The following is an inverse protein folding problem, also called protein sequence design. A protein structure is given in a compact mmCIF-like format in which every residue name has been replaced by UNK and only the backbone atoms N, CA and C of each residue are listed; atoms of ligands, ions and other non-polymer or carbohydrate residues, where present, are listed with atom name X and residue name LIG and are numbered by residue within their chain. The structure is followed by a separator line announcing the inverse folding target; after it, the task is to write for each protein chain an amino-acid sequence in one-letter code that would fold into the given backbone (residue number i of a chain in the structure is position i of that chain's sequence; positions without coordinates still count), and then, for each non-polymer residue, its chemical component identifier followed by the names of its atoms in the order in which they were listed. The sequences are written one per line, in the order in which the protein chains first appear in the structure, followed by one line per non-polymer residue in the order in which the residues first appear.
data_IF_434836396304
#
_entry.id   IF_434836396304
#
_cell.length_a   1.000
_cell.length_b   1.000
_cell.length_c   1.000
_cell.angle_alpha   90.00
_cell.angle_beta   90.00
_cell.angle_gamma   90.00
#
_symmetry.space_group_name_H-M   'P 1'
#
loop_
_entity.id
_entity.type
_entity.pdbx_description
1 polymer ?
#
# COMPACT_ATOMS: atom_id res chain seq x y z
N UNK A 1 0.52 -14.89 -2.05
CA UNK A 1 0.93 -14.77 -3.60
C UNK A 1 2.45 -13.99 -3.51
N UNK A 2 2.52 -13.17 -3.04
CA UNK A 2 3.85 -12.51 -3.17
C UNK A 2 5.16 -13.63 -2.51
N UNK A 3 5.02 -13.85 -1.35
CA UNK A 3 6.06 -15.05 -1.00
C UNK A 3 6.25 -15.63 -1.97
N UNK A 4 5.52 -16.93 -2.39
CA UNK A 4 5.45 -17.86 -3.31
C UNK A 4 5.92 -17.62 -4.32
N UNK A 5 5.37 -16.52 -5.12
CA UNK A 5 5.93 -15.66 -6.47
C UNK A 5 7.42 -15.39 -6.04
N UNK A 6 7.72 -14.88 -4.66
CA UNK A 6 9.78 -14.95 -4.83
C UNK A 6 10.26 -16.29 -4.99
N UNK A 7 9.37 -17.24 -3.96
CA UNK A 7 10.44 -18.75 -3.96
C UNK A 7 10.23 -19.19 -5.42
N UNK A 8 8.93 -19.12 -6.18
CA UNK A 8 8.84 -19.56 -7.34
C UNK A 8 10.03 -18.60 -8.78
N UNK A 9 10.24 -17.40 -8.91
CA UNK A 9 11.13 -16.68 -9.61
C UNK A 9 12.85 -17.23 -8.51
N UNK A 10 13.00 -17.29 -7.11
CA UNK A 10 14.21 -17.80 -7.33
C UNK A 10 14.72 -18.86 -7.43
N UNK A 11 13.82 -20.09 -6.63
CA UNK A 11 14.22 -21.72 -6.40
C UNK A 11 13.66 -22.56 -7.24
N UNK A 12 12.43 -21.70 -8.09
CA UNK A 12 11.88 -23.18 -8.92
C UNK A 12 12.95 -23.36 -10.22
N UNK A 13 13.30 -23.98 -10.79
CA UNK A 13 14.63 -24.68 -11.92
C UNK A 13 13.71 -25.44 -12.74
N UNK A 14 12.53 -26.22 -12.57
CA UNK A 14 11.24 -26.58 -13.57
C UNK A 14 10.53 -25.43 -14.32
N UNK A 15 10.82 -25.29 -15.48
CA UNK A 15 9.98 -24.01 -16.11
C UNK A 15 9.18 -24.50 -15.87
N UNK A 16 8.20 -25.28 -16.45
CA UNK A 16 7.19 -25.64 -16.36
C UNK A 16 6.36 -25.47 -15.13
N UNK A 17 6.73 -25.94 -14.61
CA UNK A 17 6.09 -26.07 -13.05
C UNK A 17 6.66 -24.64 -12.17
N UNK A 18 7.53 -23.67 -13.03
CA UNK A 18 7.69 -22.04 -12.83
C UNK A 18 6.02 -21.76 -13.44
N UNK A 19 6.48 -21.95 -14.49
CA UNK A 19 5.23 -21.27 -15.35
C UNK A 19 3.83 -21.54 -15.23
N UNK A 20 3.41 -22.91 -14.59
CA UNK A 20 2.20 -23.11 -14.02
C UNK A 20 1.77 -22.68 -12.28
N UNK A 21 3.36 -21.70 -11.73
CA UNK A 21 3.21 -21.46 -10.32
C UNK A 21 2.24 -20.38 -10.68
N UNK A 22 3.22 -19.18 -11.13
CA UNK A 22 3.22 -18.16 -12.43
C UNK A 22 2.18 -17.54 -12.44
N UNK A 23 1.58 -18.69 -13.30
CA UNK A 23 -0.05 -19.07 -14.05
C UNK A 23 -1.19 -18.78 -12.98
N UNK A 24 -0.85 -19.68 -11.67
CA UNK A 24 -1.87 -19.79 -10.94
C UNK A 24 -1.42 -17.86 -9.74
N UNK A 25 -0.63 -18.21 -9.57
CA UNK A 25 -0.52 -16.38 -8.74
C UNK A 25 -1.03 -15.64 -9.26
N UNK A 26 -1.15 -15.35 -11.02
CA UNK A 26 -1.55 -14.35 -11.67
C UNK A 26 -2.69 -14.61 -11.65
N UNK A 27 -3.72 -15.76 -11.81
CA UNK A 27 -5.37 -15.81 -11.15
C UNK A 27 -5.72 -15.58 -9.92
N UNK A 28 -4.63 -15.69 -8.77
CA UNK A 28 -5.21 -15.35 -7.70
C UNK A 28 -5.20 -13.54 -7.51
N UNK A 29 -4.01 -13.12 -8.34
CA UNK A 29 -4.19 -12.18 -7.93
C UNK A 29 -5.60 -11.04 -8.90
N UNK A 30 -5.64 -11.81 -10.16
CA UNK A 30 -6.83 -11.22 -10.89
C UNK A 30 -7.84 -11.14 -9.72
N UNK A 31 -8.25 -12.98 -9.30
CA UNK A 31 -9.61 -12.46 -8.59
C UNK A 31 -9.95 -11.52 -7.13
N UNK A 32 -8.74 -11.27 -6.90
CA UNK A 32 -8.43 -10.67 -6.13
C UNK A 32 -8.57 -9.13 -6.46
N UNK A 33 -8.13 -8.62 -7.37
CA UNK A 33 -7.93 -7.15 -8.28
C UNK A 33 -9.78 -7.04 -8.73
N UNK A 34 -10.48 -8.30 -9.12
CA UNK A 34 -12.12 -8.04 -9.31
C UNK A 34 -13.02 -7.97 -8.38
N UNK A 35 -12.55 -8.57 -6.86
CA UNK A 35 -13.23 -8.33 -5.87
C UNK A 35 -13.06 -6.68 -4.93
N UNK A 36 -11.65 -6.44 -5.41
CA UNK A 36 -11.83 -4.95 -4.74
C UNK A 36 -12.73 -4.35 -5.01
N UNK A 37 -12.64 -3.06 -4.41
CA UNK A 37 -13.92 -1.58 -4.76
C UNK A 37 -12.84 -1.03 -5.97
N UNK A 38 -13.46 -0.59 -6.74
CA UNK A 38 -13.14 0.22 -7.86
C UNK A 38 -12.38 1.71 -7.54
N UNK A 39 -12.95 2.26 -6.24
CA UNK A 39 -12.64 3.44 -5.73
C UNK A 39 -11.12 3.67 -4.93
N UNK A 40 -10.69 2.00 -5.17
CA UNK A 40 -9.52 1.53 -4.42
C UNK A 40 -9.62 1.70 -3.43
N UNK A 41 -10.71 1.92 -2.16
CA UNK A 41 -10.73 1.80 -0.50
C UNK A 41 -10.59 0.36 -0.32
N UNK A 42 -9.27 0.15 1.07
CA UNK A 42 -9.52 -0.91 1.59
C UNK A 42 -10.69 -0.58 2.72
N UNK A 43 -11.52 -2.19 2.82
CA UNK A 43 -12.38 -2.01 3.65
C UNK A 43 -12.60 -2.44 4.77
N UNK A 44 -11.00 -3.73 5.02
CA UNK A 44 -10.23 -3.83 6.72
C UNK A 44 -9.44 -2.25 7.19
N UNK A 45 -9.16 -1.37 5.98
CA UNK A 45 -8.48 -0.34 7.01
C UNK A 45 -7.25 -0.04 6.39
N UNK A 46 -7.00 1.53 6.59
CA UNK A 46 -5.66 1.91 6.43
C UNK A 46 -4.62 0.75 6.74
N UNK A 47 -4.83 -0.06 8.28
CA UNK A 47 -3.85 -0.57 8.86
C UNK A 47 -3.65 -2.34 8.13
N UNK A 48 -4.47 -2.84 7.26
CA UNK A 48 -4.80 -3.89 6.60
C UNK A 48 -4.57 -4.07 5.16
N UNK A 49 -4.37 -2.35 4.89
CA UNK A 49 -3.90 -2.39 3.32
C UNK A 49 -2.95 -2.69 2.95
N UNK A 50 -1.71 -2.22 3.85
CA UNK A 50 -0.24 -2.87 3.56
C UNK A 50 -0.03 -4.44 3.60
N UNK A 51 -1.33 -5.30 3.70
CA UNK A 51 -0.79 -7.05 3.95
C UNK A 51 -2.17 -7.23 2.14
N UNK A 52 -2.89 -6.44 2.18
CA UNK A 52 -3.84 -6.42 0.80
C UNK A 52 -3.10 -5.43 -0.62
N UNK A 53 -3.55 -4.11 -0.10
CA UNK A 53 -3.13 -3.55 -1.58
C UNK A 53 -1.78 -3.69 -2.06
N UNK A 54 -1.07 -4.02 -0.97
CA UNK A 54 0.72 -3.38 -0.85
C UNK A 54 1.03 -5.13 -1.03
N UNK A 55 0.76 -5.81 -1.04
CA UNK A 55 1.12 -7.42 -1.53
C UNK A 55 0.53 -7.64 -2.73
N UNK A 56 -0.28 -7.04 -3.09
CA UNK A 56 -0.70 -7.23 -4.45
C UNK A 56 0.37 -6.36 -5.21
N UNK A 57 0.65 -5.00 -4.60
CA UNK A 57 1.80 -4.49 -4.99
C UNK A 57 3.38 -5.02 -5.43
N UNK A 58 3.78 -5.86 -4.45
CA UNK A 58 4.55 -6.99 -4.64
C UNK A 58 4.97 -7.82 -5.42
N UNK A 59 3.59 -8.34 -5.73
CA UNK A 59 3.67 -9.40 -6.85
C UNK A 59 3.47 -8.89 -8.09
N UNK A 60 3.30 -7.19 -8.32
CA UNK A 60 3.22 -6.77 -9.88
C UNK A 60 4.84 -6.06 -9.84
N UNK A 61 5.03 -5.75 -8.80
CA UNK A 61 7.04 -5.34 -9.05
C UNK A 61 7.63 -6.66 -9.54
N UNK A 62 7.48 -7.97 -8.75
CA UNK A 62 8.30 -9.05 -9.15
C UNK A 62 7.97 -9.59 -10.51
N UNK A 63 6.72 -9.07 -10.84
CA UNK A 63 6.49 -9.87 -12.15
C UNK A 63 7.11 -8.86 -13.40
N UNK A 64 7.28 -7.50 -13.14
CA UNK A 64 7.32 -6.57 -14.13
C UNK A 64 9.02 -7.01 -14.15
N UNK A 65 9.84 -6.87 -13.32
CA UNK A 65 11.05 -7.13 -13.14
C UNK A 65 11.62 -8.41 -13.73
N UNK A 66 11.00 -9.41 -13.15
CA UNK A 66 10.94 -11.13 -14.21
C UNK A 66 10.95 -11.01 -15.70
N UNK A 67 9.88 -10.20 -15.89
CA UNK A 67 9.54 -9.64 -16.92
C UNK A 67 10.39 -8.63 -17.95
N UNK A 68 11.35 -7.81 -17.41
CA UNK A 68 11.79 -6.70 -18.25
C UNK A 68 10.70 -5.74 -18.46
N UNK A 69 9.66 -5.56 -17.96
CA UNK A 69 9.07 -4.76 -18.04
C UNK A 69 7.62 -4.88 -19.17
N UNK A 70 7.29 -5.80 -19.70
CA UNK A 70 6.94 -6.82 -20.02
C UNK A 70 5.25 -6.88 -19.86
N UNK A 71 4.99 -6.96 -18.17
CA UNK A 71 4.01 -7.36 -17.06
C UNK A 71 3.87 -5.89 -16.95
N UNK A 72 3.55 -5.19 -17.27
CA UNK A 72 3.51 -3.83 -16.19
C UNK A 72 1.61 -3.25 -15.94
N UNK A 73 1.71 -3.09 -15.14
CA UNK A 73 0.34 -2.68 -15.21
C UNK A 73 0.32 -1.36 -14.19
N UNK A 74 0.80 -0.32 -14.28
CA UNK A 74 1.46 1.61 -13.87
C UNK A 74 0.27 2.02 -14.55
N UNK A 75 -0.42 1.85 -15.57
CA UNK A 75 -2.07 2.33 -16.01
C UNK A 75 -3.38 2.07 -15.68
N UNK A 76 -3.19 1.07 -15.24
CA UNK A 76 -4.48 0.62 -14.76
C UNK A 76 -4.97 1.33 -13.73
N UNK A 77 -6.28 1.98 -14.04
CA UNK A 77 -6.90 2.95 -13.49
C UNK A 77 -7.26 2.16 -11.74
N UNK A 78 -7.99 1.24 -11.68
CA UNK A 78 -8.32 0.70 -10.67
C UNK A 78 -6.81 0.26 -9.56
N UNK A 79 -6.00 -0.30 -9.94
CA UNK A 79 -4.51 -0.61 -9.03
C UNK A 79 -3.85 0.62 -8.99
N UNK A 80 -4.24 2.02 -9.66
CA UNK A 80 -3.51 2.76 -9.05
C UNK A 80 -4.41 3.84 -7.96
N UNK A 81 -5.56 3.89 -7.97
CA UNK A 81 -6.79 3.73 -7.28
C UNK A 81 -6.37 3.08 -5.67
N UNK A 82 -6.00 1.44 -5.71
CA UNK A 82 -5.75 0.84 -4.57
C UNK A 82 -4.40 1.21 -4.35
N UNK A 83 -3.48 1.36 -4.48
CA UNK A 83 -2.17 2.24 -4.16
C UNK A 83 -2.50 3.57 -3.46
N UNK A 84 -3.46 4.40 -4.28
CA UNK A 84 -3.60 5.83 -4.09
C UNK A 84 -4.52 6.02 -2.51
N UNK A 85 -4.72 4.92 -2.02
CA UNK A 85 -5.47 4.43 -0.69
C UNK A 85 -4.77 4.94 0.76
N UNK A 86 -3.50 4.66 0.19
CA UNK A 86 -2.05 5.00 1.07
C UNK A 86 -2.60 6.42 1.44
N UNK A 87 -2.55 7.77 0.68
CA UNK A 87 -2.82 8.70 0.85
C UNK A 87 -4.26 9.20 1.21
N UNK A 88 -5.25 8.54 0.60
CA UNK A 88 -6.24 8.83 0.50
C UNK A 88 -7.13 8.28 2.20
N UNK A 89 -6.69 7.57 2.88
CA UNK A 89 -6.81 7.57 4.03
C UNK A 89 -6.23 8.83 4.92
N UNK A 90 -5.11 9.26 4.54
CA UNK A 90 -4.66 10.23 5.73
C UNK A 90 -5.48 11.29 6.19
N UNK A 91 -5.17 11.64 7.38
CA UNK A 91 -5.65 12.90 8.11
C UNK A 91 -4.24 14.06 7.88
N UNK A 92 -3.50 14.13 8.99
CA UNK A 92 -1.90 14.71 9.56
C UNK A 92 -1.21 13.97 9.96
N UNK A 93 -0.54 14.70 10.61
CA UNK A 93 1.08 14.12 11.66
C UNK A 93 0.93 12.56 11.30
N UNK A 94 0.44 12.29 10.67
CA UNK A 94 0.71 10.50 10.99
C UNK A 94 -0.36 9.67 11.22
N UNK A 95 -1.30 10.48 10.75
CA UNK A 95 -2.92 10.32 11.44
C UNK A 95 -3.62 9.74 10.31
N UNK A 96 -3.92 8.37 10.18
CA UNK A 96 -5.19 8.44 9.24
C UNK A 96 -6.71 7.50 9.83
N UNK A 97 -7.23 7.67 8.97
CA UNK A 97 -8.66 7.56 9.42
C UNK A 97 -8.99 5.64 9.86
N UNK A 98 -9.56 5.65 10.80
CA UNK A 98 -9.34 4.53 11.69
C UNK A 98 -11.00 3.57 11.52
N UNK A 99 -11.24 3.69 10.13
CA UNK A 99 -12.86 2.80 10.21
C UNK A 99 -12.03 1.63 10.40
N UNK A 100 -12.89 0.18 10.09
CA UNK A 100 -13.22 -0.84 10.16
C UNK A 100 -11.96 -1.65 11.14
N UNK A 101 -11.25 -2.62 11.10
CA UNK A 101 -9.73 -2.79 11.66
C UNK A 101 -8.80 -2.02 11.77
N UNK A 102 -8.77 -0.50 11.36
CA UNK A 102 -7.99 0.27 11.49
C UNK A 102 -8.02 0.57 12.95
N UNK A 103 -6.37 0.69 13.48
CA UNK A 103 -5.87 1.04 14.73
C UNK A 103 -6.00 2.61 14.78
N UNK A 104 -6.11 3.54 16.02
CA UNK A 104 -5.92 5.18 16.21
C UNK A 104 -4.14 5.35 16.50
N UNK A 105 -3.51 4.50 15.51
CA UNK A 105 -1.99 4.51 15.99
C UNK A 105 -1.64 5.56 14.54
N UNK A 106 -0.77 5.71 15.24
CA UNK A 106 0.58 6.90 13.87
C UNK A 106 0.46 5.89 12.40
N UNK A 107 0.45 6.61 11.56
CA UNK A 107 1.07 5.69 10.22
C UNK A 107 1.30 4.01 10.64
N UNK A 108 0.31 3.46 9.47
CA UNK A 108 0.28 2.04 9.48
C UNK A 108 1.61 2.30 7.94
N UNK A 109 1.30 2.89 7.10
CA UNK A 109 2.27 2.29 5.64
C UNK A 109 3.60 2.77 6.02
N UNK A 110 4.40 1.87 5.57
CA UNK A 110 5.60 1.65 5.72
C UNK A 110 6.66 2.24 4.12
N UNK A 111 7.54 3.26 4.16
CA UNK A 111 8.68 3.46 3.41
C UNK A 111 9.22 2.59 2.36
N UNK A 112 9.17 1.32 2.91
CA UNK A 112 9.33 0.10 1.95
C UNK A 112 8.43 -0.19 1.01
N UNK A 113 7.02 0.39 1.41
CA UNK A 113 6.22 0.06 0.42
C UNK A 113 5.69 1.26 -0.48
N UNK A 114 5.95 2.51 0.10
CA UNK A 114 5.43 3.93 -0.18
C UNK A 114 6.30 4.32 -1.63
N UNK A 115 7.72 4.15 -1.16
CA UNK A 115 8.53 4.53 -2.21
C UNK A 115 8.82 4.05 -3.28
N UNK A 116 9.06 2.62 -3.15
CA UNK A 116 8.84 1.50 -4.76
C UNK A 116 7.51 1.85 -4.97
N UNK A 117 6.31 1.96 -4.37
CA UNK A 117 5.23 2.62 -5.30
C UNK A 117 5.18 3.42 -6.11
N UNK A 118 5.72 4.61 -5.61
CA UNK A 118 6.07 5.65 -6.06
C UNK A 118 7.05 5.90 -7.28
N UNK A 119 8.01 5.49 -7.44
CA UNK A 119 8.60 4.66 -8.72
C UNK A 119 7.66 4.30 -9.56
N UNK A 120 7.22 2.93 -9.06
CA UNK A 120 6.33 2.10 -10.31
C UNK A 120 5.63 2.99 -11.04
N UNK A 121 4.33 3.75 -10.04
CA UNK A 121 3.72 4.58 -10.65
C UNK A 121 3.38 5.77 -11.36
N UNK A 122 5.28 6.29 -10.66
CA UNK A 122 5.21 7.62 -11.17
C UNK A 122 4.39 8.89 -10.49
N UNK A 123 4.36 8.73 -9.26
CA UNK A 123 3.63 9.39 -8.41
C UNK A 123 3.78 10.25 -7.69
N UNK A 124 3.80 11.31 -7.80
CA UNK A 124 4.26 12.24 -6.69
C UNK A 124 4.07 12.62 -5.36
N UNK A 125 3.11 12.20 -5.31
CA UNK A 125 1.87 12.57 -4.32
C UNK A 125 2.36 10.93 -3.09
N UNK A 126 2.96 10.17 -3.75
CA UNK A 126 3.61 8.64 -3.35
C UNK A 126 5.16 8.77 -2.60
N UNK A 127 5.55 9.65 -3.51
CA UNK A 127 6.43 10.23 -3.22
C UNK A 127 7.60 11.46 -2.20
N UNK A 128 6.55 12.04 -2.16
CA UNK A 128 6.88 12.90 -0.87
C UNK A 128 6.28 12.79 -0.17
N UNK A 129 5.20 11.37 0.12
CA UNK A 129 4.62 11.20 1.28
C UNK A 129 5.57 10.03 1.78
N UNK A 130 6.56 8.92 0.94
CA UNK A 130 7.52 8.41 1.63
C UNK A 130 8.57 9.11 2.00
N UNK A 131 9.12 10.19 1.69
CA UNK A 131 9.87 11.24 2.35
C UNK A 131 9.64 11.45 3.67
N UNK A 132 7.97 11.92 3.43
CA UNK A 132 7.41 12.48 4.82
C UNK A 132 7.49 11.11 5.92
N UNK A 133 7.36 10.14 5.27
CA UNK A 133 7.30 8.82 6.29
C UNK A 133 8.80 8.50 6.92
N UNK A 134 9.94 8.82 6.04
CA UNK A 134 11.38 8.02 6.30
C UNK A 134 11.71 9.60 7.15
N UNK A 135 10.70 10.92 7.24
CA UNK A 135 11.27 11.92 8.03
C UNK A 135 11.07 11.65 9.64
N UNK A 136 9.30 11.35 9.21
CA UNK A 136 9.23 11.58 10.77
C UNK A 136 9.64 10.49 11.40
N UNK A 137 9.71 9.24 11.10
CA UNK A 137 10.28 7.81 11.90
C UNK A 137 11.42 8.24 11.98
N UNK A 138 12.69 9.20 12.07
CA UNK A 138 13.63 9.16 12.10
C UNK A 138 14.39 8.05 11.29
N UNK A 139 13.81 7.63 9.91
CA UNK A 139 14.58 6.43 9.70
C UNK A 139 16.32 6.26 9.48
N UNK A 140 16.85 7.67 9.33
CA UNK A 140 17.92 7.80 9.54
C UNK A 140 18.90 7.38 10.76
N UNK A 141 18.15 7.30 11.74
CA UNK A 141 18.76 7.51 13.16
C UNK A 141 18.58 5.93 13.64
N UNK A 142 17.67 5.28 13.03
CA UNK A 142 17.15 4.11 13.93
C UNK A 142 17.06 2.79 13.08
N UNK A 143 17.68 2.84 12.05
CA UNK A 143 17.35 1.57 10.84
C UNK A 143 17.42 0.22 11.17
N UNK A 144 18.09 -0.03 12.59
CA UNK A 144 17.89 -1.68 12.27
C UNK A 144 16.86 -1.73 13.55
N UNK A 145 16.72 -0.92 14.64
CA UNK A 145 16.20 -1.58 15.76
C UNK A 145 14.86 -0.97 16.30
N UNK A 146 14.07 -0.48 15.23
CA UNK A 146 12.82 0.06 15.20
C UNK A 146 12.17 -0.89 14.95
N UNK A 147 12.72 -1.74 13.62
CA UNK A 147 12.25 -2.09 12.59
C UNK A 147 11.83 -3.55 13.08
N UNK A 148 12.95 -3.97 14.04
CA UNK A 148 12.48 -5.67 14.69
C UNK A 148 11.67 -5.16 15.95
N UNK A 149 11.41 -4.24 15.95
CA UNK A 149 10.10 -3.99 17.57
C UNK A 149 8.77 -3.48 17.24
N UNK A 150 8.20 -3.25 16.26
CA UNK A 150 7.27 -2.79 15.52
C UNK A 150 6.35 -4.12 14.99
N UNK A 151 7.11 -5.52 14.64
CA UNK A 151 6.61 -6.52 14.29
C UNK A 151 5.61 -6.63 13.21
N UNK A 152 5.49 -5.36 12.26
CA UNK A 152 4.13 -5.17 12.07
C UNK A 152 4.58 -5.24 10.41
N UNK A 153 4.37 -6.47 9.73
CA UNK A 153 4.12 -6.62 8.12
C UNK A 153 5.04 -6.48 7.31
N UNK A 154 6.03 -5.80 7.79
CA UNK A 154 7.56 -5.84 6.96
C UNK A 154 8.21 -7.52 6.53
N UNK A 155 8.15 -7.36 5.30
CA UNK A 155 8.75 -8.78 4.89
C UNK A 155 9.89 -8.59 4.43
N UNK A 156 10.82 -9.39 4.54
CA UNK A 156 12.73 -9.24 4.32
C UNK A 156 12.65 -9.33 3.04
N UNK A 157 11.61 -9.77 1.90
CA UNK A 157 11.97 -9.64 0.58
C UNK A 157 11.44 -7.53 0.41
N UNK A 158 10.45 -7.39 0.68
CA UNK A 158 10.35 -5.73 0.59
C UNK A 158 11.79 -5.18 1.31
N UNK A 159 12.02 -5.16 2.13
CA UNK A 159 13.20 -4.57 3.00
C UNK A 159 14.67 -4.93 2.34
N UNK A 160 14.82 -6.27 1.64
CA UNK A 160 16.39 -5.84 0.94
C UNK A 160 16.00 -5.14 -0.67
N UNK A 161 14.61 -5.12 -1.05
CA UNK A 161 14.66 -4.18 -1.81
C UNK A 161 14.80 -3.05 -2.18
N UNK A 162 13.93 -2.58 -0.85
CA UNK A 162 14.23 -0.98 -0.07
C UNK A 162 15.08 -0.76 0.12
N UNK A 163 16.30 -1.50 0.51
CA UNK A 163 17.63 -0.60 0.88
C UNK A 163 18.43 -1.17 -0.46
N UNK A 164 18.26 -1.52 -1.32
CA UNK A 164 18.67 -1.84 -2.74
C UNK A 164 18.52 -0.39 -3.65
N UNK A 165 16.94 0.20 -3.42
CA UNK A 165 16.82 1.02 -4.11
C UNK A 165 16.93 2.62 -3.50
N UNK A 166 16.62 2.61 -2.25
CA UNK A 166 16.45 3.67 -1.27
C UNK A 166 17.45 4.90 -1.44
N UNK A 167 18.16 4.93 -2.44
CA UNK A 167 19.61 5.95 -2.62
C UNK A 167 19.38 7.35 -2.88
N UNK A 168 17.97 7.72 -3.57
CA UNK A 168 17.60 9.23 -3.68
C UNK A 168 16.55 9.21 -2.13
N UNK A 169 16.15 8.73 -1.60
CA UNK A 169 15.09 9.04 -0.52
C UNK A 169 15.55 10.48 0.24
N UNK A 170 16.25 10.26 0.22
CA UNK A 170 17.29 11.62 1.19
C UNK A 170 17.11 12.74 0.47
N UNK A 171 17.14 12.76 -0.82
CA UNK A 171 17.18 13.81 -2.16
C UNK A 171 16.05 14.20 -2.27
N UNK A 172 14.74 13.77 -2.03
CA UNK A 172 13.51 13.81 -2.38
C UNK A 172 12.90 14.80 -0.66
N UNK A 173 12.14 16.25 -1.18
CA UNK A 173 11.91 16.92 -0.34
C UNK A 173 10.51 16.37 0.37
N UNK A 174 10.38 15.72 1.79
CA UNK A 174 9.14 15.69 2.63
C UNK A 174 7.92 15.98 2.19
N UNK A 175 6.61 15.95 1.94
CA UNK A 175 5.42 16.39 2.05
C UNK A 175 4.38 15.70 2.05
N UNK A 176 3.67 15.77 3.73
CA UNK A 176 2.35 15.18 4.05
C UNK A 176 0.93 15.38 2.79
N UNK A 177 0.71 14.34 2.44
CA UNK A 177 0.00 14.33 1.19
C UNK A 177 -1.87 14.75 1.94
N UNK A 178 -1.78 16.31 1.90
CA UNK A 178 -3.05 16.98 2.78
C UNK A 178 -3.75 17.45 1.47
N UNK A 179 -4.93 16.16 1.27
CA UNK A 179 -6.05 16.22 -0.05
C UNK A 179 -7.00 17.25 1.32
N UNK A 180 -7.53 18.07 -0.09
CA UNK A 180 -8.70 18.55 0.25
C UNK A 180 -10.25 17.98 0.81
N UNK A 181 -10.27 16.90 -0.17
CA UNK A 181 -11.46 16.32 0.07
C UNK A 181 -11.18 14.75 -0.58
N UNK A 182 -11.78 13.90 -0.22
CA UNK A 182 -11.40 12.69 -0.48
C UNK A 182 -12.76 12.03 -0.67
N UNK A 183 -13.13 11.68 -1.92
CA UNK A 183 -14.51 10.31 -1.78
C UNK A 183 -14.57 9.13 -2.38
N UNK A 184 -15.27 8.08 -1.51
CA UNK A 184 -14.42 6.24 -2.03
C UNK A 184 -15.79 5.65 -1.88
N UNK A 185 -16.69 6.12 -3.59
CA UNK A 185 -18.04 5.98 -3.66
C UNK A 185 -18.48 4.24 -2.65
N UNK A 186 -17.86 3.63 -3.12
CA UNK A 186 -18.08 1.87 -2.91
C UNK A 186 -17.67 2.07 -1.53
N UNK A 187 -16.56 2.17 -1.25
CA UNK A 187 -16.08 2.34 0.34
C UNK A 187 -16.97 3.39 1.37
N UNK A 188 -17.92 3.93 1.02
CA UNK A 188 -18.83 5.14 1.92
C UNK A 188 -17.73 5.40 2.50
N UNK A 189 -16.63 6.41 2.48
CA UNK A 189 -15.77 6.90 3.21
C UNK A 189 -15.63 8.07 2.54
N UNK A 190 -15.83 9.06 3.27
CA UNK A 190 -15.67 10.50 2.70
C UNK A 190 -14.83 11.32 4.02
N UNK A 191 -13.87 12.21 3.53
CA UNK A 191 -13.14 12.78 3.85
C UNK A 191 -13.23 14.55 3.64
N UNK A 192 -13.09 15.56 4.48
CA UNK A 192 -12.75 17.11 3.96
C UNK A 192 -12.16 17.49 4.88
N UNK A 193 -11.25 18.72 4.36
CA UNK A 193 -10.23 19.11 4.99
C UNK A 193 -10.33 20.43 4.57
N UNK A 194 -10.66 21.68 5.44
CA UNK A 194 -10.14 23.01 5.31
C UNK A 194 -9.23 23.86 7.03
N UNK A 195 -8.61 24.60 6.31
CA UNK A 195 -7.00 24.43 7.29
C UNK A 195 -6.88 23.62 7.98
N UNK A 196 -6.89 23.97 9.47
CA UNK A 196 -6.92 22.50 10.57
C UNK A 196 -7.87 21.55 10.76
N UNK A 197 -9.24 21.83 10.24
CA UNK A 197 -10.17 21.24 10.57
C UNK A 197 -10.33 20.22 9.27
N UNK A 198 -10.48 18.70 10.02
CA UNK A 198 -10.68 17.77 9.36
C UNK A 198 -11.70 16.74 9.60
N UNK A 199 -12.47 16.67 8.79
CA UNK A 199 -14.18 15.90 8.84
C UNK A 199 -13.92 14.39 8.08
N UNK A 200 -13.84 13.42 9.05
CA UNK A 200 -14.22 12.10 8.09
C UNK A 200 -15.74 11.53 8.62
N UNK A 201 -16.49 10.80 7.80
CA UNK A 201 -17.14 10.08 7.61
C UNK A 201 -17.21 8.83 7.04
N UNK A 202 -17.96 7.98 7.67
CA UNK A 202 -18.05 6.54 7.05
C UNK A 202 -19.83 6.52 6.92
N UNK A 203 -20.02 5.62 5.31
CA UNK A 203 -21.22 5.31 5.33
C UNK A 203 -21.82 3.81 5.44
N UNK A 204 -22.78 3.17 4.69
CA UNK A 204 -22.62 1.83 4.56
C UNK A 204 -23.56 0.75 4.95
N UNK A 205 -23.67 -0.51 5.29
CA UNK A 205 -24.52 -1.38 6.33
C UNK A 205 -24.12 -2.32 7.00
N UNK A 206 -24.35 -2.80 7.66
CA UNK A 206 -23.90 -4.18 8.74
C UNK A 206 -23.56 -5.41 8.42
N UNK A 207 -23.95 -5.15 6.62
CA UNK A 207 -23.32 -6.65 6.20
C UNK A 207 -21.80 -6.49 5.07
N UNK A 208 -21.87 -4.95 5.74
CA UNK A 208 -20.16 -5.51 4.83
C UNK A 208 -19.01 -5.75 5.82
N UNK A 209 -17.86 -6.31 4.58
CA UNK A 209 -17.07 -7.06 5.35
C UNK A 209 -16.55 -6.04 6.00
N UNK A 210 -16.00 -6.51 7.57
CA UNK A 210 -14.59 -5.87 8.99
C UNK A 210 -15.68 -4.67 9.16
N UNK A 211 -17.09 -4.77 9.15
CA UNK A 211 -18.23 -4.03 9.12
C UNK A 211 -17.89 -4.38 11.42
N UNK A 212 -17.75 -2.89 12.06
CA UNK A 212 -17.97 -3.13 13.50
C UNK A 212 -19.35 -2.71 14.13
N UNK A 213 -20.25 -3.04 13.10
CA UNK A 213 -21.49 -2.41 13.67
C UNK A 213 -21.88 -0.66 13.76
N UNK A 214 -20.52 -0.39 13.36
CA UNK A 214 -20.44 1.59 13.62
C UNK A 214 -21.59 2.48 13.08
N UNK A 215 -22.48 1.98 13.72
CA UNK A 215 -23.92 2.78 13.23
C UNK A 215 -24.02 4.31 13.97
N UNK A 216 -23.70 5.49 13.41
CA UNK A 216 -23.31 6.53 13.71
C UNK A 216 -23.82 7.78 13.22
#
# INVERSE_FOLDING_TARGET
CSNWLTCVLLFENNRDRQLQAVKQIMTSMQAFVDAYPADGGCDEGPDYWDRAAASLFDCLRLLSLATNGHINHADNPKIRAMMAYAYHSYISNGYCVNFADAHKNRMPQHVSVVLPMSQYFADDTLRGFAAYIAADNKWQQQVAYTYMRTGNFATLGRELFFALQCTDLFSITPREPLLPDVWLPQLQVMTARRGELFVAAKGGHNDESHNHNDVG
#
